data_IF_018049531631
#
_entry.id   IF_018049531631
#
_cell.length_a   1.000
_cell.length_b   1.000
_cell.length_c   1.000
_cell.angle_alpha   90.00
_cell.angle_beta   90.00
_cell.angle_gamma   90.00
#
_symmetry.space_group_name_H-M   'P 1'
#
loop_
_entity.id
_entity.type
_entity.pdbx_description
1 polymer ?
#
# COMPACT_ATOMS: atom_id res chain seq x y z
N UNK A 1 -1.49 1.74 -7.67
CA UNK A 1 -2.56 0.88 -7.37
C UNK A 1 -4.17 1.32 -8.40
N UNK A 2 -3.47 2.85 -7.98
CA UNK A 2 -4.87 3.68 -8.73
C UNK A 2 -4.60 3.87 -10.23
N UNK A 3 -3.37 3.51 -10.51
CA UNK A 3 -3.18 3.44 -11.97
C UNK A 3 -3.43 2.08 -12.61
N UNK A 4 -3.25 1.07 -11.84
CA UNK A 4 -2.95 -0.19 -12.48
C UNK A 4 -5.10 -0.85 -12.18
N UNK A 5 -5.63 0.02 -11.94
CA UNK A 5 -6.92 -0.72 -11.82
C UNK A 5 -7.02 -1.50 -10.30
N UNK A 6 -6.32 -1.63 -9.81
CA UNK A 6 -6.55 -2.42 -7.92
C UNK A 6 -5.96 -3.50 -8.12
N UNK A 7 -6.22 -4.24 -6.98
CA UNK A 7 -5.14 -5.24 -6.30
C UNK A 7 -5.31 -6.31 -7.12
N UNK A 8 -6.02 -6.62 -7.86
CA UNK A 8 -6.45 -8.26 -8.84
C UNK A 8 -5.42 -7.82 -10.12
N UNK A 9 -5.58 -6.82 -10.72
CA UNK A 9 -4.41 -6.12 -11.52
C UNK A 9 -3.22 -6.09 -11.28
N UNK A 10 -3.00 -5.49 -9.82
CA UNK A 10 -1.67 -5.71 -9.18
C UNK A 10 -1.08 -6.83 -9.18
N UNK A 11 -1.75 -7.96 -8.86
CA UNK A 11 -1.57 -9.10 -8.43
C UNK A 11 -0.61 -9.89 -9.81
N UNK A 12 -1.51 -9.42 -10.96
CA UNK A 12 -1.06 -10.25 -12.45
C UNK A 12 0.18 -9.13 -12.97
N UNK A 13 0.23 -7.75 -12.63
CA UNK A 13 1.09 -7.10 -12.99
C UNK A 13 2.42 -7.65 -12.12
N UNK A 14 2.56 -8.19 -10.45
CA UNK A 14 3.82 -9.08 -9.94
C UNK A 14 3.45 -9.79 -10.57
N UNK A 15 3.09 -10.89 -10.95
CA UNK A 15 3.25 -11.92 -11.49
C UNK A 15 4.01 -12.08 -13.02
N UNK A 16 3.80 -11.12 -13.87
CA UNK A 16 4.69 -10.53 -15.38
C UNK A 16 6.23 -10.58 -14.77
N UNK A 17 6.34 -9.46 -13.51
CA UNK A 17 7.26 -8.80 -13.18
C UNK A 17 8.23 -9.89 -12.62
N UNK A 18 7.63 -10.79 -12.05
CA UNK A 18 8.34 -11.95 -11.70
C UNK A 18 8.89 -12.96 -12.89
N UNK A 19 8.07 -12.74 -13.95
CA UNK A 19 8.26 -14.03 -14.74
C UNK A 19 9.68 -13.15 -15.82
N UNK A 20 9.55 -11.89 -15.45
CA UNK A 20 10.46 -11.66 -16.77
C UNK A 20 11.61 -10.95 -15.59
N UNK A 21 11.87 -11.20 -14.62
CA UNK A 21 12.76 -10.73 -13.74
C UNK A 21 13.03 -9.09 -13.49
N UNK A 22 12.15 -8.38 -13.10
CA UNK A 22 12.16 -6.97 -12.84
C UNK A 22 11.63 -6.68 -11.46
N UNK A 23 12.23 -5.68 -11.06
CA UNK A 23 12.54 -5.37 -9.44
C UNK A 23 10.61 -4.26 -9.55
N UNK A 24 10.42 -4.32 -8.71
CA UNK A 24 8.89 -3.20 -8.47
C UNK A 24 9.27 -2.70 -7.26
N UNK A 25 8.57 -1.53 -7.82
CA UNK A 25 8.31 -0.27 -6.68
C UNK A 25 7.29 0.16 -6.47
N UNK A 26 6.56 -0.12 -5.15
CA UNK A 26 5.64 0.32 -4.71
C UNK A 26 5.34 2.00 -4.94
N UNK A 27 4.72 2.78 -5.30
CA UNK A 27 4.23 3.83 -5.09
C UNK A 27 3.26 4.45 -4.84
N UNK A 28 2.60 5.80 -4.64
CA UNK A 28 1.40 6.24 -4.07
C UNK A 28 1.24 7.74 -4.56
N UNK A 29 0.05 8.41 -4.53
CA UNK A 29 -0.29 9.66 -4.81
C UNK A 29 -0.99 10.05 -3.17
N UNK A 30 -1.20 11.17 -3.16
CA UNK A 30 -1.69 12.09 -1.67
C UNK A 30 -3.11 11.26 -1.97
N UNK A 31 -3.32 10.19 -0.93
CA UNK A 31 -4.31 9.10 -0.26
C UNK A 31 -4.80 8.74 0.76
N UNK A 32 -5.81 8.43 1.40
CA UNK A 32 -6.30 7.99 2.31
C UNK A 32 -5.63 6.82 2.83
N UNK A 33 -5.66 6.99 4.01
CA UNK A 33 -5.26 5.28 4.75
C UNK A 33 -5.73 3.80 4.20
N UNK A 34 -6.76 4.13 3.69
CA UNK A 34 -7.55 2.66 2.59
C UNK A 34 -6.49 2.44 1.44
N UNK A 35 -6.41 3.52 0.99
CA UNK A 35 -4.96 3.30 -0.58
C UNK A 35 -4.30 3.30 0.22
N UNK A 36 -3.12 3.85 0.67
CA UNK A 36 -1.96 3.22 1.50
C UNK A 36 -1.86 1.79 1.81
N UNK A 37 -2.64 1.31 2.97
CA UNK A 37 -2.83 -0.03 3.66
C UNK A 37 -3.19 -1.07 2.27
N UNK A 38 -4.14 -0.80 1.52
CA UNK A 38 -4.29 -1.85 0.39
C UNK A 38 -2.89 -1.70 -0.64
N UNK A 39 -2.30 -0.99 -1.10
CA UNK A 39 -1.07 -1.47 -1.63
C UNK A 39 -0.25 -1.84 -0.91
N UNK A 40 0.14 -1.55 0.85
CA UNK A 40 1.31 -2.13 1.47
C UNK A 40 1.49 -3.49 1.69
N UNK A 41 -0.36 -4.35 1.15
CA UNK A 41 -0.56 -5.13 1.32
C UNK A 41 0.59 -6.34 0.63
N UNK A 42 0.98 -5.48 -0.59
CA UNK A 42 2.11 -6.37 -1.90
C UNK A 42 3.41 -6.11 -1.87
N UNK A 43 3.61 -5.46 -0.01
CA UNK A 43 5.22 -4.94 0.14
C UNK A 43 6.09 -5.90 0.28
N UNK A 44 5.54 -7.28 0.40
CA UNK A 44 6.50 -8.37 0.16
C UNK A 44 7.43 -8.68 -1.08
N UNK A 45 6.57 -8.23 -2.31
CA UNK A 45 6.90 -7.94 -3.46
C UNK A 45 7.67 -7.24 -4.14
N UNK A 46 7.95 -5.93 -3.37
CA UNK A 46 8.49 -4.93 -3.73
C UNK A 46 9.81 -4.69 -3.36
N UNK A 47 11.10 -4.45 -4.06
CA UNK A 47 12.39 -4.04 -3.45
C UNK A 47 12.43 -2.75 -2.90
N UNK A 48 11.55 -1.62 -3.33
CA UNK A 48 11.36 -0.41 -2.88
C UNK A 48 9.80 -0.01 -2.42
N UNK A 49 9.53 0.79 -1.46
CA UNK A 49 8.06 0.98 -0.86
C UNK A 49 8.17 2.48 -1.01
N UNK A 50 7.37 3.46 -1.60
CA UNK A 50 7.08 4.87 -1.58
C UNK A 50 5.73 5.07 -0.71
N UNK A 51 5.56 5.35 0.53
CA UNK A 51 3.75 4.36 0.85
C UNK A 51 3.36 5.64 1.78
N UNK A 52 3.82 6.71 1.37
CA UNK A 52 3.43 7.90 2.37
C UNK A 52 2.45 8.95 1.96
N UNK A 53 1.63 8.90 1.09
CA UNK A 53 0.65 9.93 0.67
C UNK A 53 -0.23 10.31 1.86
N UNK A 54 -0.44 9.27 2.84
CA UNK A 54 -1.58 9.71 3.98
C UNK A 54 -0.97 10.80 4.72
N UNK A 55 0.23 10.44 5.09
CA UNK A 55 0.79 11.63 5.99
C UNK A 55 0.28 13.17 5.75
N UNK A 56 0.20 13.32 4.26
CA UNK A 56 0.28 14.28 3.96
C UNK A 56 -1.39 14.98 4.34
N UNK A 57 -2.11 13.98 4.40
CA UNK A 57 -3.76 14.84 4.81
C UNK A 57 -3.78 15.25 5.89
N UNK A 58 -4.80 16.39 5.96
CA UNK A 58 -4.91 16.93 7.27
C UNK A 58 -5.95 16.28 8.13
N UNK A 59 -6.93 15.38 7.64
CA UNK A 59 -8.13 15.07 7.60
C UNK A 59 -8.24 13.18 7.36
N UNK A 60 -7.44 12.25 7.76
CA UNK A 60 -7.71 11.19 7.55
C UNK A 60 -8.85 10.10 7.60
N UNK A 61 -9.94 10.03 6.94
CA UNK A 61 -11.32 9.49 7.49
C UNK A 61 -10.88 8.05 8.28
N UNK A 62 -9.84 7.58 8.10
CA UNK A 62 -9.58 6.02 8.24
C UNK A 62 -7.95 5.78 9.19
N UNK A 63 -7.96 4.94 10.05
CA UNK A 63 -6.56 4.47 10.20
C UNK A 63 -6.18 3.05 9.59
N UNK A 64 -4.90 3.21 9.05
CA UNK A 64 -4.31 2.33 8.45
C UNK A 64 -3.14 1.87 8.82
N UNK A 65 -2.01 1.38 8.05
CA UNK A 65 -1.01 0.84 8.40
C UNK A 65 0.00 2.19 8.82
N UNK A 66 0.80 1.50 10.31
CA UNK A 66 1.77 2.36 10.92
C UNK A 66 3.25 2.59 10.16
N UNK A 67 3.94 4.08 10.73
CA UNK A 67 5.32 3.68 10.17
C UNK A 67 5.75 3.65 10.90
N UNK A 68 7.13 2.66 11.50
CA UNK A 68 7.71 3.16 12.69
C UNK A 68 8.99 2.75 12.26
N UNK A 69 9.52 3.99 12.81
CA UNK A 69 11.45 4.06 12.24
C UNK A 69 11.83 3.71 10.63
N UNK A 70 10.60 4.47 9.89
CA UNK A 70 10.83 4.67 8.62
C UNK A 70 10.46 2.94 8.10
N UNK A 71 9.72 2.19 8.63
CA UNK A 71 9.23 1.17 8.25
C UNK A 71 7.81 0.58 8.16
N UNK A 72 6.83 0.52 7.12
CA UNK A 72 5.60 0.19 7.42
C UNK A 72 5.29 -1.07 8.25
N UNK A 73 4.24 -0.75 9.02
CA UNK A 73 4.14 -1.99 10.30
C UNK A 73 2.49 -1.99 9.33
N UNK A 74 2.33 -3.78 9.32
CA UNK A 74 0.61 -4.07 8.35
C UNK A 74 -0.10 -4.54 9.88
N UNK A 75 -1.25 -4.42 9.59
CA UNK A 75 -2.27 -4.39 10.70
C UNK A 75 -2.35 -5.76 10.71
N UNK A 76 -2.42 -6.46 11.92
CA UNK A 76 -2.83 -7.85 12.04
C UNK A 76 -4.34 -8.14 12.56
N UNK A 77 -5.24 -7.98 11.73
CA UNK A 77 -6.65 -7.93 11.39
C UNK A 77 -6.90 -7.98 10.06
N UNK A 78 -8.22 -9.43 10.24
CA UNK A 78 -8.69 -9.19 8.79
C UNK A 78 -9.14 -7.87 7.59
N UNK A 79 -9.13 -8.29 6.46
CA UNK A 79 -9.12 -7.53 5.23
C UNK A 79 -8.03 -6.91 5.20
N UNK A 80 -8.43 -5.47 5.50
CA UNK A 80 -7.37 -4.50 5.03
C UNK A 80 -6.51 -4.04 6.41
N UNK A 81 -7.51 -4.38 7.66
CA UNK A 81 -7.50 -3.78 8.67
C UNK A 81 -7.66 -2.27 9.38
N UNK A 82 -7.92 -1.75 8.26
CA UNK A 82 -8.59 -0.38 8.41
C UNK A 82 -9.97 -0.02 9.38
N UNK A 83 -9.75 0.88 10.03
CA UNK A 83 -10.62 0.88 10.91
C UNK A 83 -10.93 2.52 10.70
N UNK A 84 -12.47 3.17 10.56
CA UNK A 84 -12.76 4.49 10.60
C UNK A 84 -12.47 5.28 12.18
N UNK A 85 -11.95 6.53 11.23
CA UNK A 85 -11.26 7.66 12.82
C UNK A 85 -12.81 8.29 13.25
N UNK A 86 -12.69 7.82 14.44
CA UNK A 86 -13.81 8.95 15.13
C UNK A 86 -13.59 10.18 15.51
#
# INVERSE_FOLDING_TARGET
LMKCGGLSNALKMVELSQKHQFDIMLGCMVETSIGITAMSQLGSFARWLDLDGNVLLANDPYIGVGNEAGKIVLLDKPGLGVEERK
#
